data_IF_191037163399
#
_entry.id   IF_191037163399
#
_cell.length_a   1.000
_cell.length_b   1.000
_cell.length_c   1.000
_cell.angle_alpha   90.00
_cell.angle_beta   90.00
_cell.angle_gamma   90.00
#
_symmetry.space_group_name_H-M   'P 1'
#
loop_
_entity.id
_entity.type
_entity.pdbx_description
1 polymer ?
#
# COMPACT_ATOMS: atom_id res chain seq x y z
N UNK A 1 13.42 -7.99 -24.17
CA UNK A 1 13.96 -8.12 -23.08
C UNK A 1 13.45 -9.10 -22.14
N UNK A 2 13.35 -10.07 -21.76
CA UNK A 2 12.02 -11.03 -21.21
C UNK A 2 12.15 -10.65 -20.15
N UNK A 3 10.94 -10.38 -19.21
CA UNK A 3 10.25 -10.11 -18.07
C UNK A 3 11.15 -10.77 -17.07
N UNK A 4 11.47 -10.50 -15.59
CA UNK A 4 11.95 -11.40 -14.74
C UNK A 4 10.87 -11.87 -13.94
N UNK A 5 10.30 -13.08 -13.75
CA UNK A 5 8.92 -14.07 -12.96
C UNK A 5 8.96 -13.51 -11.51
N UNK A 6 8.06 -12.92 -11.31
CA UNK A 6 7.52 -12.58 -9.87
C UNK A 6 8.45 -13.11 -8.19
N UNK A 7 8.56 -14.35 -8.70
CA UNK A 7 9.26 -15.36 -7.54
C UNK A 7 10.75 -15.01 -7.03
N UNK A 8 11.29 -14.14 -8.41
CA UNK A 8 12.92 -13.73 -8.25
C UNK A 8 12.96 -12.23 -8.57
N UNK A 9 12.39 -11.67 -8.32
CA UNK A 9 12.15 -10.30 -7.83
C UNK A 9 12.73 -10.31 -6.76
N UNK A 10 13.80 -8.90 -6.15
CA UNK A 10 14.22 -8.68 -4.75
C UNK A 10 13.33 -7.48 -4.54
N UNK A 11 13.73 -7.66 -2.98
CA UNK A 11 13.21 -6.43 -2.23
C UNK A 11 12.83 -5.38 -3.28
N UNK A 12 13.91 -4.35 -3.49
CA UNK A 12 14.10 -3.43 -4.41
C UNK A 12 13.74 -3.12 -5.62
N UNK A 13 13.76 -4.19 -6.30
CA UNK A 13 13.02 -5.01 -7.85
C UNK A 13 11.37 -4.30 -7.02
N UNK A 14 11.14 -4.94 -6.31
CA UNK A 14 9.78 -4.81 -5.67
C UNK A 14 9.20 -3.39 -5.04
N UNK A 15 9.79 -2.71 -4.17
CA UNK A 15 9.71 -1.40 -3.65
C UNK A 15 9.62 -0.73 -4.79
N UNK A 16 10.50 -0.55 -5.83
CA UNK A 16 11.02 0.27 -6.59
C UNK A 16 9.49 0.30 -7.85
N UNK A 17 8.95 -0.92 -8.46
CA UNK A 17 7.74 -1.60 -9.08
C UNK A 17 6.75 -0.95 -8.03
N UNK A 18 6.22 -0.81 -7.00
CA UNK A 18 5.14 0.11 -6.15
C UNK A 18 5.35 1.20 -6.25
N UNK A 19 6.27 2.09 -6.32
CA UNK A 19 6.96 3.59 -6.39
C UNK A 19 6.59 3.75 -7.76
N UNK A 20 7.18 2.80 -8.89
CA UNK A 20 6.48 3.59 -10.47
C UNK A 20 4.89 3.45 -10.38
N UNK A 21 4.34 2.28 -9.58
CA UNK A 21 3.02 1.77 -9.79
C UNK A 21 2.02 3.12 -9.41
N UNK A 22 2.62 3.62 -8.36
CA UNK A 22 1.84 4.57 -7.19
C UNK A 22 2.23 5.81 -8.14
N UNK A 23 3.22 6.43 -9.00
CA UNK A 23 3.44 7.72 -10.01
C UNK A 23 2.46 7.22 -10.94
N UNK A 24 2.34 5.97 -11.36
CA UNK A 24 1.70 6.44 -12.72
C UNK A 24 0.47 7.81 -12.97
N UNK A 25 0.65 8.54 -14.31
CA UNK A 25 -0.82 9.32 -14.40
C UNK A 25 -1.88 8.77 -14.27
N UNK A 26 -2.96 8.90 -13.13
CA UNK A 26 -4.42 8.48 -13.60
C UNK A 26 -5.11 8.70 -14.43
N UNK A 27 -5.37 9.10 -15.56
CA UNK A 27 -5.86 9.41 -16.43
C UNK A 27 -6.95 9.91 -16.24
N UNK A 28 -7.36 10.93 -15.19
CA UNK A 28 -8.77 11.43 -15.33
C UNK A 28 -9.64 11.93 -16.73
N UNK A 29 -10.59 11.64 -16.96
CA UNK A 29 -11.11 12.20 -17.73
C UNK A 29 -11.90 12.81 -17.24
N UNK A 30 -12.35 14.76 -18.08
CA UNK A 30 -13.62 15.81 -17.09
C UNK A 30 -14.56 15.18 -17.71
N UNK A 31 -14.65 14.56 -18.64
CA UNK A 31 -16.31 14.10 -19.63
C UNK A 31 -16.54 12.80 -18.69
N UNK A 32 -16.20 12.29 -17.93
CA UNK A 32 -17.12 11.37 -16.96
C UNK A 32 -17.59 12.33 -15.87
N UNK A 33 -17.33 13.42 -15.49
CA UNK A 33 -17.90 14.35 -14.09
C UNK A 33 -18.89 15.29 -14.88
N UNK A 34 -20.01 15.14 -14.05
CA UNK A 34 -21.03 15.97 -13.94
C UNK A 34 -20.69 17.89 -13.71
N UNK A 35 -19.54 17.61 -12.88
CA UNK A 35 -19.06 18.53 -12.40
C UNK A 35 -17.60 19.03 -12.17
N UNK A 36 -17.10 20.07 -12.16
CA UNK A 36 -15.90 20.65 -12.13
C UNK A 36 -15.56 20.74 -10.87
N UNK A 37 -16.25 20.41 -9.37
CA UNK A 37 -15.62 20.35 -7.89
C UNK A 37 -15.37 18.87 -8.17
N UNK A 38 -16.30 17.66 -8.63
CA UNK A 38 -16.48 16.62 -8.22
C UNK A 38 -14.87 15.95 -8.90
N UNK A 39 -14.81 16.89 -10.29
CA UNK A 39 -13.34 16.29 -10.35
C UNK A 39 -12.11 16.60 -9.61
N UNK A 40 -11.94 17.75 -9.40
CA UNK A 40 -11.43 18.11 -8.49
C UNK A 40 -11.29 17.82 -7.23
N UNK A 41 -12.15 17.11 -6.57
CA UNK A 41 -12.31 16.05 -4.91
C UNK A 41 -11.64 14.78 -5.64
N UNK A 42 -11.59 14.01 -6.84
CA UNK A 42 -11.12 13.19 -7.01
C UNK A 42 -9.76 12.66 -7.63
N UNK A 43 -9.64 14.22 -8.00
CA UNK A 43 -8.00 14.50 -8.33
C UNK A 43 -7.57 15.15 -7.12
N UNK A 44 -7.56 15.52 -5.96
CA UNK A 44 -7.28 15.83 -4.56
C UNK A 44 -6.90 14.42 -4.15
N UNK A 45 -8.00 13.13 -3.54
CA UNK A 45 -8.01 11.94 -3.36
C UNK A 45 -6.95 11.46 -4.38
N UNK A 46 -6.69 11.09 -5.31
CA UNK A 46 -5.55 10.39 -5.59
C UNK A 46 -4.64 10.82 -5.56
N UNK A 47 -4.16 12.36 -5.56
CA UNK A 47 -2.65 12.87 -5.04
C UNK A 47 -2.61 12.55 -3.66
N UNK A 48 -3.09 13.03 -3.01
CA UNK A 48 -3.41 12.33 -1.33
C UNK A 48 -2.89 11.12 -0.91
N UNK A 49 -3.74 10.12 -1.84
CA UNK A 49 -3.12 8.84 -1.83
C UNK A 49 -1.96 8.45 -2.28
N UNK A 50 -1.41 9.32 -3.95
CA UNK A 50 -0.27 9.10 -3.98
C UNK A 50 0.54 9.19 -2.91
N UNK A 51 0.69 10.46 -2.13
CA UNK A 51 1.78 10.97 -0.98
C UNK A 51 1.44 9.90 0.42
N UNK A 52 0.35 9.32 0.51
CA UNK A 52 0.17 8.52 1.43
C UNK A 52 1.15 7.35 1.39
N UNK A 53 1.26 6.84 0.48
CA UNK A 53 1.82 5.48 -0.25
C UNK A 53 3.30 5.68 -0.36
N UNK A 54 3.75 6.75 -0.48
CA UNK A 54 5.23 7.54 -0.85
C UNK A 54 5.99 7.74 0.72
N UNK A 55 5.11 7.64 1.44
CA UNK A 55 5.46 7.77 3.01
C UNK A 55 5.58 6.50 3.60
N UNK A 56 4.49 5.41 3.49
CA UNK A 56 4.97 4.05 3.52
C UNK A 56 5.84 3.48 3.20
N UNK A 57 5.84 3.56 1.54
CA UNK A 57 7.12 2.99 0.77
C UNK A 57 8.48 3.57 1.68
N UNK A 58 8.62 4.43 1.94
CA UNK A 58 9.59 5.54 2.99
C UNK A 58 9.85 4.84 4.42
N UNK A 59 8.64 4.42 4.98
CA UNK A 59 8.56 3.85 6.40
C UNK A 59 9.27 2.57 6.28
N UNK A 60 8.91 1.90 5.04
CA UNK A 60 9.28 0.43 4.83
C UNK A 60 10.59 0.39 4.49
N UNK A 61 11.36 1.42 3.37
CA UNK A 61 12.38 1.39 3.11
C UNK A 61 13.45 1.23 4.41
N UNK A 62 12.94 2.22 5.25
CA UNK A 62 13.97 1.50 6.59
C UNK A 62 14.08 0.60 7.37
N UNK A 63 13.23 -0.09 7.06
CA UNK A 63 12.79 -1.25 7.56
C UNK A 63 13.66 -2.56 6.74
N UNK A 64 14.87 -2.40 6.71
CA UNK A 64 15.71 -4.09 5.91
C UNK A 64 15.29 -5.31 6.10
N UNK A 65 14.81 -5.83 7.62
CA UNK A 65 14.19 -6.92 8.06
C UNK A 65 13.08 -7.16 7.14
N UNK A 66 12.45 -5.96 6.86
CA UNK A 66 11.00 -6.66 5.80
C UNK A 66 11.30 -7.04 4.59
N UNK A 67 11.47 -8.53 4.05
CA UNK A 67 12.04 -9.15 3.05
C UNK A 67 10.55 -8.94 2.08
N UNK A 68 11.29 -9.59 0.77
CA UNK A 68 10.51 -9.75 -0.69
C UNK A 68 9.96 -10.15 -0.40
N UNK A 69 10.18 -11.79 0.26
CA UNK A 69 8.70 -12.28 0.71
C UNK A 69 7.84 -11.55 1.41
N UNK A 70 7.60 -11.26 2.54
CA UNK A 70 6.92 -10.04 2.60
C UNK A 70 6.17 -9.49 2.11
N UNK A 71 6.66 -8.48 1.27
CA UNK A 71 6.04 -7.67 0.28
C UNK A 71 4.85 -8.68 -1.09
N UNK A 72 5.50 -9.54 -1.16
CA UNK A 72 4.58 -10.91 -2.20
C UNK A 72 3.77 -11.12 -1.45
N UNK A 73 3.69 -11.44 -0.14
CA UNK A 73 2.62 -12.53 0.69
C UNK A 73 1.80 -11.08 0.80
N UNK A 74 1.82 -9.55 1.26
CA UNK A 74 1.12 -8.77 1.12
C UNK A 74 0.01 -8.49 -0.58
N UNK A 75 0.92 -9.18 -0.92
CA UNK A 75 0.05 -8.24 -2.43
C UNK A 75 -0.78 -9.14 -2.99
N UNK A 76 -0.35 -10.61 -2.33
CA UNK A 76 -1.50 -11.57 -2.63
C UNK A 76 -2.45 -11.89 -1.75
N UNK A 77 -2.50 -10.76 -0.04
CA UNK A 77 -4.13 -10.76 0.87
C UNK A 77 -4.29 -9.66 -0.04
N UNK A 78 -4.18 -8.28 -0.72
CA UNK A 78 -4.63 -7.38 -0.82
C UNK A 78 -6.33 -7.22 -1.67
N UNK A 79 -6.23 -8.15 -2.16
CA UNK A 79 -7.21 -8.55 -3.12
C UNK A 79 -7.27 -8.13 -4.66
N UNK A 80 -7.86 -6.87 -5.18
CA UNK A 80 -7.19 -5.98 -6.09
C UNK A 80 -5.75 -5.61 -6.68
N UNK A 81 -4.78 -5.34 -6.17
CA UNK A 81 -3.74 -5.28 -6.47
C UNK A 81 -2.57 -6.28 -6.14
N UNK A 82 -2.15 -7.32 -7.61
CA UNK A 82 -1.51 -8.35 -7.57
C UNK A 82 -0.56 -8.31 -7.99
N UNK A 83 0.04 -9.05 -7.89
CA UNK A 83 1.86 -9.36 -8.81
C UNK A 83 1.31 -10.44 -9.57
N UNK A 84 1.77 -10.77 -10.56
CA UNK A 84 1.76 -11.55 -11.42
C UNK A 84 2.43 -11.96 -11.96
N UNK A 85 2.80 -13.89 -12.26
CA UNK A 85 3.71 -14.29 -12.42
C UNK A 85 4.68 -13.77 -13.39
N UNK A 86 4.45 -13.17 -14.29
CA UNK A 86 5.64 -12.68 -14.62
C UNK A 86 5.91 -11.84 -14.53
N UNK A 87 5.68 -10.89 -13.24
CA UNK A 87 6.25 -10.15 -12.36
C UNK A 87 6.03 -8.72 -12.55
N UNK A 88 4.53 -8.50 -12.99
CA UNK A 88 3.76 -7.21 -13.45
C UNK A 88 3.24 -7.30 -12.15
N UNK A 89 3.01 -6.00 -11.67
CA UNK A 89 1.72 -5.60 -10.87
C UNK A 89 0.45 -5.35 -11.83
N UNK A 90 -0.97 -5.49 -11.44
CA UNK A 90 -2.23 -5.75 -11.90
C UNK A 90 -2.62 -5.51 -11.05
N UNK A 91 -3.94 -4.33 -11.62
CA UNK A 91 -5.53 -3.77 -10.64
C UNK A 91 -6.40 -4.10 -11.00
N UNK A 92 -6.99 -5.14 -10.62
CA UNK A 92 -8.89 -5.53 -10.98
C UNK A 92 -9.46 -3.91 -10.27
N UNK A 93 -9.61 -2.87 -11.57
CA UNK A 93 -10.34 -2.33 -11.37
C UNK A 93 -12.05 -2.99 -10.98
N UNK A 94 -12.76 -1.82 -10.35
CA UNK A 94 -14.02 -1.74 -9.97
C UNK A 94 -14.91 -0.96 -10.74
N UNK A 95 -14.93 0.12 -10.92
CA UNK A 95 -15.80 1.27 -11.61
C UNK A 95 -14.83 2.37 -12.03
N UNK A 96 -13.82 2.86 -11.41
CA UNK A 96 -13.10 4.31 -12.16
C UNK A 96 -11.68 3.89 -11.78
N UNK A 97 -10.50 3.14 -13.13
CA UNK A 97 -9.15 3.22 -12.78
C UNK A 97 -8.38 4.33 -12.07
N UNK A 98 -8.72 5.30 -12.24
CA UNK A 98 -8.14 6.27 -11.78
C UNK A 98 -8.40 6.85 -10.51
N UNK A 99 -9.37 6.55 -9.75
CA UNK A 99 -9.74 6.67 -8.41
C UNK A 99 -9.28 5.27 -7.17
N UNK A 100 -8.94 4.37 -7.84
CA UNK A 100 -9.04 3.16 -7.20
C UNK A 100 -7.20 2.84 -7.24
N UNK A 101 -6.65 2.60 -8.10
CA UNK A 101 -5.48 1.92 -8.25
C UNK A 101 -4.05 2.55 -7.26
N UNK A 102 -3.59 3.60 -6.42
CA UNK A 102 -3.28 4.61 -5.54
C UNK A 102 -3.53 3.82 -4.24
N UNK A 103 -5.37 4.01 -3.97
CA UNK A 103 -5.41 2.90 -3.00
C UNK A 103 -5.24 1.59 -2.60
N UNK A 104 -5.15 1.03 -3.76
CA UNK A 104 -4.86 -0.68 -4.00
C UNK A 104 -3.48 -0.56 -3.27
N UNK A 105 -2.70 0.19 -3.61
CA UNK A 105 -1.06 0.35 -3.46
C UNK A 105 -0.93 0.44 -1.60
N UNK A 106 -1.95 2.10 -1.44
CA UNK A 106 -2.15 2.14 0.12
C UNK A 106 -2.07 0.72 1.11
N UNK A 107 -3.53 0.45 0.60
CA UNK A 107 -3.69 -1.19 1.19
C UNK A 107 -2.53 -2.59 1.22
N UNK A 108 -2.25 -2.54 0.45
CA UNK A 108 -0.66 -3.44 0.51
C UNK A 108 0.49 -3.14 1.02
N UNK A 109 0.62 -1.60 1.21
CA UNK A 109 1.77 -0.89 2.20
C UNK A 109 1.06 -0.77 3.55
N UNK A 110 -0.25 -0.63 3.80
CA UNK A 110 -0.68 -1.10 5.12
C UNK A 110 -0.81 -2.19 5.59
N UNK A 111 -1.40 -2.97 4.91
CA UNK A 111 -1.06 -4.36 5.48
C UNK A 111 0.26 -4.69 6.17
N UNK A 112 1.18 -4.58 4.84
CA UNK A 112 2.25 -5.10 5.03
C UNK A 112 3.49 -4.74 6.43
N UNK A 113 2.80 -3.43 6.75
CA UNK A 113 3.50 -2.60 7.95
C UNK A 113 2.72 -3.35 9.38
N UNK A 114 1.19 -3.41 8.67
CA UNK A 114 0.52 -4.50 9.91
C UNK A 114 1.39 -5.67 10.47
N UNK A 115 1.62 -6.33 9.28
CA UNK A 115 2.12 -7.17 9.69
C UNK A 115 3.45 -7.13 10.30
N UNK A 116 4.47 -6.85 10.06
CA UNK A 116 5.49 -7.04 10.56
C UNK A 116 5.75 -5.85 12.37
N UNK A 117 4.68 -5.23 12.52
CA UNK A 117 4.54 -4.43 13.50
C UNK A 117 3.67 -5.50 14.02
N UNK A 118 2.66 -6.54 14.07
CA UNK A 118 2.27 -7.43 14.70
C UNK A 118 3.23 -8.68 14.87
N UNK A 119 4.12 -8.65 14.38
CA UNK A 119 5.47 -9.99 14.09
C UNK A 119 6.58 -9.32 14.91
N UNK A 120 6.66 -7.97 15.33
CA UNK A 120 7.48 -7.43 15.74
C UNK A 120 7.29 -6.70 17.24
N UNK A 121 5.86 -6.99 18.00
CA UNK A 121 5.52 -7.20 18.90
C UNK A 121 6.08 -7.71 20.39
N UNK A 122 5.84 -7.11 21.61
CA UNK A 122 6.34 -7.73 22.23
C UNK A 122 5.58 -9.31 22.91
N UNK A 123 5.92 -10.03 23.36
CA UNK A 123 5.45 -11.76 23.31
C UNK A 123 4.76 -11.32 23.72
N UNK A 124 4.30 -11.23 24.89
CA UNK A 124 3.61 -11.20 25.79
C UNK A 124 2.04 -10.10 24.92
N UNK A 125 2.65 -9.38 24.12
CA UNK A 125 1.06 -8.98 23.71
C UNK A 125 0.94 -9.87 21.99
N UNK A 126 1.39 -10.43 21.29
CA UNK A 126 1.14 -11.41 20.89
C UNK A 126 0.67 -12.92 20.67
N UNK A 127 0.83 -13.15 22.49
CA UNK A 127 -0.17 -14.08 22.92
C UNK A 127 -1.36 -13.98 23.85
N UNK A 128 -1.38 -12.58 23.80
CA UNK A 128 -2.98 -12.12 24.37
C UNK A 128 -3.87 -12.45 23.04
N UNK A 129 -5.23 -13.15 23.37
CA UNK A 129 -6.33 -13.12 22.22
C UNK A 129 -7.38 -11.97 22.37
N UNK A 130 -6.65 -11.01 23.53
CA UNK A 130 -8.33 -10.17 23.26
C UNK A 130 -7.86 -9.07 22.98
N UNK A 131 -7.30 -8.65 21.46
CA UNK A 131 -7.14 -7.51 20.62
C UNK A 131 -6.62 -6.57 20.57
N UNK A 132 -6.08 -6.30 22.09
CA UNK A 132 -4.78 -5.46 22.45
C UNK A 132 -3.55 -5.30 20.96
N UNK A 133 -3.45 -6.22 20.49
CA UNK A 133 -2.29 -6.21 19.34
C UNK A 133 -2.84 -4.95 18.13
N UNK A 134 -3.99 -4.58 17.95
CA UNK A 134 -4.89 -3.68 17.01
C UNK A 134 -4.04 -2.19 18.00
N UNK A 135 -5.24 -2.14 18.63
CA UNK A 135 -4.11 -1.10 19.68
C UNK A 135 -2.83 -0.44 19.79
N UNK A 136 -2.05 -1.66 19.67
CA UNK A 136 -0.76 -1.44 19.71
C UNK A 136 -0.01 -1.18 17.93
N UNK A 137 -0.45 -1.48 17.31
CA UNK A 137 0.01 -1.46 15.87
C UNK A 137 -0.82 -0.41 15.76
N UNK A 138 -1.93 0.08 15.87
CA UNK A 138 -2.23 1.52 15.82
C UNK A 138 -1.30 2.97 16.13
N UNK A 139 -1.26 2.34 17.17
CA UNK A 139 -0.12 3.39 18.47
C UNK A 139 1.06 3.05 17.65
N UNK A 140 1.74 2.34 17.17
CA UNK A 140 3.24 2.64 16.40
C UNK A 140 3.07 3.22 15.04
N UNK A 141 1.51 3.08 14.38
CA UNK A 141 1.49 3.88 13.27
C UNK A 141 1.18 5.31 13.32
N UNK A 142 0.61 5.76 14.92
CA UNK A 142 0.66 7.09 15.33
C UNK A 142 2.18 7.86 15.57
N UNK A 143 3.41 6.92 15.82
CA UNK A 143 4.51 7.73 16.44
C UNK A 143 5.15 7.31 15.07
N UNK A 144 5.08 6.71 14.02
CA UNK A 144 5.77 6.06 12.88
C UNK A 144 5.19 6.39 11.38
N UNK A 145 4.24 7.03 11.30
CA UNK A 145 3.59 7.89 10.19
C UNK A 145 3.07 8.95 10.39
N UNK A 146 2.81 10.48 9.83
CA UNK A 146 2.12 11.39 9.37
C UNK A 146 0.65 11.34 9.81
N UNK A 147 0.22 11.85 10.81
CA UNK A 147 -1.87 11.60 11.20
C UNK A 147 -2.26 11.16 10.13
N UNK A 148 -2.39 11.44 9.43
CA UNK A 148 -3.37 11.54 8.18
C UNK A 148 -3.37 10.26 8.07
N UNK A 149 -1.46 9.48 7.28
CA UNK A 149 -1.57 8.11 7.00
C UNK A 149 -2.13 7.18 8.00
N UNK A 150 -1.73 7.02 9.10
CA UNK A 150 -2.03 6.72 10.23
C UNK A 150 -3.72 6.52 10.13
N UNK A 151 -4.55 7.87 10.58
CA UNK A 151 -6.20 7.21 10.54
C UNK A 151 -6.55 6.83 9.24
N UNK A 152 -6.20 7.04 8.69
CA UNK A 152 -6.42 6.73 6.73
C UNK A 152 -6.63 5.02 7.10
N UNK A 153 -5.49 4.70 6.87
CA UNK A 153 -4.89 2.89 6.57
C UNK A 153 -4.74 2.30 8.03
N UNK A 154 -4.84 2.56 9.29
CA UNK A 154 -4.68 1.93 10.25
C UNK A 154 -5.82 1.91 11.28
N UNK A 155 -6.88 1.66 11.15
CA UNK A 155 -8.02 2.05 11.96
C UNK A 155 -8.05 0.76 12.46
#
# INVERSE_FOLDING_TARGET
>A
MARKPAAMLTREELMAMLTAFVNQRPGFDPCNYGDASSYRSDQRTAQRQRNDALEMLAAIGWRESITAHDIRKALQGSGRLQLRDDGRLDYCTGQYWPTEFRAGVCRVLSQLLWDYWRENAPAELRERQDGSWGNHIRATARRGLGRGVAQRWFR
#
